data_IF_084762377547
#
_entry.id   IF_084762377547
#
_cell.length_a   1.000
_cell.length_b   1.000
_cell.length_c   1.000
_cell.angle_alpha   90.00
_cell.angle_beta   90.00
_cell.angle_gamma   90.00
#
_symmetry.space_group_name_H-M   'P 1'
#
loop_
_entity.id
_entity.type
_entity.pdbx_description
1 polymer ?
#
# COMPACT_ATOMS: atom_id res chain seq x y z
N UNK A 1 25.53 14.76 15.94
CA UNK A 1 24.08 14.70 16.82
C UNK A 1 24.10 13.75 17.49
N UNK A 2 23.47 13.77 18.60
CA UNK A 2 23.56 12.67 19.75
C UNK A 2 22.41 11.60 19.64
N UNK A 3 22.90 10.13 19.06
CA UNK A 3 21.68 9.78 18.71
C UNK A 3 20.51 8.96 19.76
N UNK A 4 21.35 8.78 21.54
CA UNK A 4 20.60 8.81 22.41
C UNK A 4 19.41 9.82 22.59
N UNK A 5 20.00 11.19 22.48
CA UNK A 5 19.12 11.85 22.70
C UNK A 5 17.84 12.06 21.51
N UNK A 6 18.06 11.86 20.74
CA UNK A 6 17.78 11.54 19.31
C UNK A 6 16.40 10.10 18.83
N UNK A 7 16.59 9.23 19.56
CA UNK A 7 15.73 8.23 20.08
C UNK A 7 15.05 8.49 21.21
N UNK A 8 15.59 8.95 22.57
CA UNK A 8 14.72 9.59 23.68
C UNK A 8 13.25 10.61 22.75
N UNK A 9 14.31 11.17 22.73
CA UNK A 9 12.97 12.28 21.77
C UNK A 9 11.48 11.56 20.98
N UNK A 10 11.85 10.36 19.92
CA UNK A 10 10.52 9.86 19.60
C UNK A 10 10.17 9.01 20.10
N UNK A 11 10.99 8.85 21.62
CA UNK A 11 10.51 7.99 22.42
C UNK A 11 9.05 8.16 23.46
N UNK A 12 9.69 9.55 23.65
CA UNK A 12 8.70 10.56 24.26
C UNK A 12 7.77 10.88 23.41
N UNK A 13 7.11 10.08 22.50
CA UNK A 13 6.30 10.84 21.39
C UNK A 13 6.30 12.56 20.71
N UNK A 14 7.28 12.55 20.34
CA UNK A 14 7.51 13.82 19.68
C UNK A 14 7.24 13.53 18.60
N UNK A 15 6.94 14.26 17.54
CA UNK A 15 6.85 14.48 16.04
C UNK A 15 8.33 15.23 15.46
N UNK A 16 9.40 14.43 14.69
CA UNK A 16 9.85 14.63 13.95
C UNK A 16 9.87 15.32 12.84
N UNK A 17 9.99 16.96 12.86
CA UNK A 17 10.13 18.01 11.57
C UNK A 17 10.46 18.12 10.63
N UNK A 18 10.48 18.46 9.00
CA UNK A 18 11.40 18.81 8.52
C UNK A 18 12.84 19.51 8.66
N UNK A 19 12.48 20.13 9.07
CA UNK A 19 13.65 21.59 9.82
C UNK A 19 14.65 20.77 11.05
N UNK A 20 14.01 19.92 12.12
CA UNK A 20 14.69 19.04 12.75
C UNK A 20 15.90 18.62 12.71
N UNK A 21 17.03 18.33 13.30
CA UNK A 21 18.21 17.28 13.21
C UNK A 21 17.46 16.25 13.24
N UNK A 22 18.05 15.09 12.26
CA UNK A 22 17.80 13.93 12.45
C UNK A 22 18.77 13.11 11.49
N UNK A 23 18.83 12.01 12.16
CA UNK A 23 19.98 10.68 11.72
C UNK A 23 19.81 10.57 10.34
N UNK A 24 20.80 10.42 9.55
CA UNK A 24 20.59 10.32 8.22
C UNK A 24 19.96 8.24 7.83
N UNK A 25 20.79 7.67 8.88
CA UNK A 25 19.66 6.40 8.71
C UNK A 25 18.11 6.65 9.15
N UNK A 26 17.86 7.48 9.93
CA UNK A 26 16.47 7.66 10.23
C UNK A 26 16.03 8.21 8.84
N UNK A 27 16.57 9.31 8.02
CA UNK A 27 16.18 9.99 6.57
C UNK A 27 16.35 8.99 5.42
N UNK A 28 16.91 7.93 5.64
CA UNK A 28 17.26 7.12 4.40
C UNK A 28 16.14 6.39 4.63
N UNK A 29 15.53 5.81 5.62
CA UNK A 29 14.86 4.87 6.38
C UNK A 29 13.14 5.17 5.70
N UNK A 30 13.25 6.12 6.27
CA UNK A 30 11.71 7.10 5.51
C UNK A 30 11.53 7.18 4.31
N UNK A 31 12.63 8.11 3.69
CA UNK A 31 12.66 8.15 2.13
C UNK A 31 12.42 6.58 1.49
N UNK A 32 13.00 5.61 1.97
CA UNK A 32 13.02 4.39 1.37
C UNK A 32 11.26 3.78 1.36
N UNK A 33 11.13 4.17 3.20
CA UNK A 33 10.02 3.54 3.48
C UNK A 33 8.79 4.37 2.88
N UNK A 34 8.91 5.86 2.62
CA UNK A 34 7.26 6.97 2.24
C UNK A 34 7.53 6.93 0.43
N UNK A 35 8.72 7.01 0.00
CA UNK A 35 8.57 6.40 -1.38
C UNK A 35 8.04 5.33 -1.94
N UNK A 36 8.57 4.19 -1.29
CA UNK A 36 7.92 3.06 -1.66
C UNK A 36 6.27 2.71 -1.44
N UNK A 37 5.92 3.54 -0.41
CA UNK A 37 4.32 3.54 -0.12
C UNK A 37 3.74 4.75 -1.43
N UNK A 38 4.11 5.25 -1.60
CA UNK A 38 3.77 6.52 -2.95
C UNK A 38 3.92 5.35 -3.92
N UNK A 39 4.81 4.87 -4.35
CA UNK A 39 5.32 4.11 -5.32
C UNK A 39 3.61 3.24 -5.50
N UNK A 40 3.84 2.15 -4.40
CA UNK A 40 2.37 1.02 -3.83
C UNK A 40 0.81 1.94 -4.59
N UNK A 41 0.82 2.97 -4.05
CA UNK A 41 -0.83 4.24 -4.20
C UNK A 41 -0.39 4.27 -6.36
N UNK A 42 0.60 4.38 -6.83
CA UNK A 42 0.54 4.48 -8.11
C UNK A 42 0.38 3.51 -8.73
N UNK A 43 1.22 2.10 -8.60
CA UNK A 43 0.87 0.68 -9.39
C UNK A 43 -0.35 -0.13 -8.80
N UNK A 44 -0.72 0.47 -7.67
CA UNK A 44 -2.17 0.24 -7.06
C UNK A 44 -3.79 0.13 -7.88
N UNK A 45 -3.44 1.84 -8.76
CA UNK A 45 -4.24 1.84 -9.46
C UNK A 45 -4.42 1.20 -10.88
N UNK A 46 -3.42 0.33 -11.25
CA UNK A 46 -3.27 -0.82 -12.40
C UNK A 46 -4.50 -1.25 -12.39
N UNK A 47 -4.30 -2.67 -11.38
CA UNK A 47 -4.98 -3.62 -11.21
C UNK A 47 -6.71 -3.15 -11.24
N UNK A 48 -6.31 -2.35 -10.41
CA UNK A 48 -8.12 -1.62 -10.43
C UNK A 48 -8.78 -0.96 -11.63
N UNK A 49 -7.76 -0.17 -12.16
CA UNK A 49 -8.17 0.51 -13.50
C UNK A 49 -8.15 -0.34 -14.70
N UNK A 50 -8.23 -1.85 -14.37
CA UNK A 50 -8.37 -2.51 -15.73
C UNK A 50 -9.96 -2.95 -15.59
N UNK A 51 -10.47 -2.78 -14.69
CA UNK A 51 -11.86 -3.21 -14.59
C UNK A 51 -12.88 -1.61 -14.53
N UNK A 52 -12.03 -0.71 -14.44
CA UNK A 52 -13.23 0.13 -14.82
C UNK A 52 -14.19 0.45 -15.75
N UNK A 53 -13.66 -0.04 -17.07
CA UNK A 53 -14.05 0.08 -18.01
C UNK A 53 -15.54 -1.30 -18.56
N UNK A 54 -15.39 -2.02 -17.62
CA UNK A 54 -15.94 -2.79 -17.66
C UNK A 54 -16.72 -3.60 -15.98
N UNK A 55 -16.86 -2.60 -15.18
CA UNK A 55 -17.51 -2.73 -14.06
C UNK A 55 -19.02 -3.15 -14.48
N UNK A 56 -20.02 -3.79 -13.74
CA UNK A 56 -21.14 -4.51 -14.24
C UNK A 56 -22.12 -3.24 -13.77
N UNK A 57 -22.02 -2.17 -13.05
CA UNK A 57 -23.03 -0.94 -13.02
C UNK A 57 -22.66 0.17 -12.92
N UNK A 58 -22.91 1.31 -13.49
CA UNK A 58 -22.94 2.55 -13.12
C UNK A 58 -22.76 3.17 -11.76
N UNK A 59 -23.10 2.21 -10.80
CA UNK A 59 -22.90 2.73 -9.48
C UNK A 59 -21.45 2.14 -8.96
N UNK A 60 -21.63 1.15 -9.25
CA UNK A 60 -20.03 0.02 -8.86
C UNK A 60 -18.70 1.22 -9.49
N UNK A 61 -19.29 1.52 -11.35
CA UNK A 61 -18.26 1.81 -11.95
C UNK A 61 -17.78 3.56 -11.50
N UNK A 62 -18.76 3.98 -10.97
CA UNK A 62 -18.56 5.60 -10.18
C UNK A 62 -17.92 5.58 -8.66
N UNK A 63 -17.81 4.14 -8.16
CA UNK A 63 -17.14 4.16 -6.85
C UNK A 63 -15.76 3.66 -7.00
N UNK A 64 -15.60 2.97 -8.11
CA UNK A 64 -14.32 2.43 -8.25
C UNK A 64 -13.26 3.56 -8.76
N UNK A 65 -14.16 4.38 -10.19
CA UNK A 65 -13.43 5.80 -10.40
C UNK A 65 -12.76 6.54 -9.28
N UNK A 66 -13.77 7.31 -7.79
CA UNK A 66 -13.71 7.98 -7.23
C UNK A 66 -12.13 7.06 -6.31
N UNK A 67 -12.06 5.83 -6.35
CA UNK A 67 -11.27 5.49 -5.73
C UNK A 67 -10.03 5.20 -6.48
N UNK A 68 -9.68 5.13 -7.75
CA UNK A 68 -8.80 5.32 -8.22
C UNK A 68 -8.10 6.59 -8.29
N UNK A 69 -8.97 7.29 -8.49
CA UNK A 69 -8.81 8.96 -8.15
C UNK A 69 -8.07 9.24 -6.91
N UNK A 70 -8.89 8.84 -5.93
CA UNK A 70 -7.85 8.71 -4.18
C UNK A 70 -6.70 8.28 -4.51
N UNK A 71 -6.84 6.87 -4.79
CA UNK A 71 -5.38 6.80 -4.56
C UNK A 71 -4.06 7.92 -5.26
N UNK A 72 -4.80 8.15 -6.68
CA UNK A 72 -3.66 9.28 -7.33
C UNK A 72 -3.26 10.22 -6.17
N UNK A 73 -4.31 10.48 -5.66
CA UNK A 73 -4.36 11.51 -4.39
C UNK A 73 -3.30 11.60 -3.40
N UNK A 74 -3.43 10.13 -2.89
CA UNK A 74 -2.41 9.31 -1.69
C UNK A 74 -1.26 9.32 -2.13
N UNK A 75 -1.46 9.31 -3.71
CA UNK A 75 0.34 9.06 -3.82
C UNK A 75 1.19 10.44 -4.05
N UNK A 76 0.28 11.58 -4.75
CA UNK A 76 0.60 13.11 -4.04
C UNK A 76 1.17 13.16 -2.77
N UNK A 77 0.66 12.81 -1.59
CA UNK A 77 0.31 13.37 -0.06
C UNK A 77 1.59 12.81 0.09
N UNK A 78 2.10 11.70 -0.06
CA UNK A 78 3.14 10.60 0.09
C UNK A 78 4.60 11.02 -0.29
N UNK A 79 4.72 11.23 -1.76
CA UNK A 79 5.25 11.83 -2.44
C UNK A 79 6.05 13.46 -1.63
N UNK A 80 4.81 14.42 -1.59
CA UNK A 80 5.09 14.94 -1.00
C UNK A 80 5.54 15.39 0.35
N UNK A 81 5.45 13.94 1.50
CA UNK A 81 6.01 13.93 2.68
C UNK A 81 7.53 13.38 2.30
N UNK A 82 7.54 12.43 1.49
CA UNK A 82 9.20 12.62 1.20
C UNK A 82 9.79 13.44 1.02
N UNK A 83 9.67 14.44 0.01
CA UNK A 83 10.16 15.56 -0.65
C UNK A 83 10.80 16.07 0.57
N UNK A 84 10.07 16.20 1.86
CA UNK A 84 10.16 17.22 2.38
C UNK A 84 11.77 16.40 3.46
N UNK A 85 12.05 15.23 3.32
CA UNK A 85 13.23 14.57 3.68
C UNK A 85 14.51 14.78 3.21
N UNK A 86 14.17 15.43 2.08
CA UNK A 86 15.51 15.81 0.88
C UNK A 86 16.18 17.10 1.94
N UNK A 87 18.07 16.82 1.41
CA UNK A 87 18.96 17.42 2.70
C UNK A 87 19.54 17.78 1.90
N UNK A 88 19.68 17.89 0.13
CA UNK A 88 21.49 18.39 -0.70
C UNK A 88 22.20 16.99 -0.71
N UNK A 89 22.15 15.74 0.43
CA UNK A 89 22.66 15.15 0.21
C UNK A 89 21.93 14.03 0.16
N UNK A 90 20.81 13.58 0.78
CA UNK A 90 20.07 12.57 0.52
C UNK A 90 19.02 13.12 -0.15
N UNK A 91 18.73 12.40 -1.59
CA UNK A 91 17.56 12.69 -2.62
C UNK A 91 16.31 12.20 -2.35
N UNK A 92 15.20 12.87 -2.62
CA UNK A 92 14.50 12.91 -2.18
C UNK A 92 13.40 13.38 -2.80
N UNK A 93 13.59 13.83 -3.99
CA UNK A 93 12.57 14.35 -5.03
C UNK A 93 11.77 13.33 -5.49
N UNK A 94 10.57 13.75 -5.92
CA UNK A 94 9.54 12.52 -6.69
C UNK A 94 10.02 11.97 -7.66
N UNK A 95 10.30 12.81 -8.85
CA UNK A 95 10.97 12.58 -10.21
C UNK A 95 12.50 11.32 -9.63
N UNK A 96 13.02 11.45 -8.89
CA UNK A 96 14.18 10.81 -8.94
C UNK A 96 13.45 9.44 -8.33
N UNK A 97 12.66 9.03 -6.80
CA UNK A 97 12.59 7.83 -6.41
C UNK A 97 11.08 7.07 -7.28
N UNK A 98 10.97 8.26 -8.04
CA UNK A 98 9.81 7.43 -8.98
C UNK A 98 10.24 6.71 -10.07
N UNK A 99 11.62 7.55 -10.65
CA UNK A 99 12.78 6.87 -11.39
C UNK A 99 13.25 5.66 -10.73
N UNK A 100 13.68 5.59 -9.70
CA UNK A 100 14.31 4.32 -9.03
C UNK A 100 13.27 3.27 -8.72
N UNK A 101 12.01 3.68 -8.79
CA UNK A 101 11.07 2.43 -8.98
C UNK A 101 10.99 1.97 -10.13
N UNK A 102 11.03 3.12 -11.15
CA UNK A 102 10.83 2.47 -12.69
C UNK A 102 12.16 1.53 -13.11
N UNK A 103 13.23 1.93 -12.43
CA UNK A 103 14.13 1.06 -12.77
C UNK A 103 14.40 -0.23 -11.87
N UNK A 104 13.77 -0.64 -10.99
CA UNK A 104 13.53 -1.34 -10.56
C UNK A 104 14.46 -1.51 -9.12
N UNK A 105 15.33 -0.20 -8.91
CA UNK A 105 15.78 0.11 -7.13
C UNK A 105 14.85 0.33 -6.18
N UNK A 106 14.19 1.15 -6.65
CA UNK A 106 12.91 0.81 -5.07
C UNK A 106 12.02 -0.36 -5.52
N UNK A 107 11.23 -0.97 -4.27
CA UNK A 107 10.00 -1.59 -5.05
C UNK A 107 8.85 -0.54 -4.43
N UNK A 108 7.70 -1.55 -5.04
CA UNK A 108 6.18 -1.24 -4.01
C UNK A 108 5.34 -2.51 -3.74
N UNK A 109 4.55 -2.31 -3.16
CA UNK A 109 3.60 -3.59 -2.48
C UNK A 109 3.52 -4.66 -2.94
N UNK A 110 4.12 -5.92 -2.41
CA UNK A 110 3.99 -6.94 -3.32
C UNK A 110 2.59 -7.81 -4.01
N UNK A 111 1.73 -7.45 -3.20
CA UNK A 111 0.02 -7.24 -3.63
C UNK A 111 -0.40 -6.65 -5.19
N UNK A 112 0.37 -5.69 -5.77
CA UNK A 112 -0.41 -5.08 -6.89
C UNK A 112 0.63 -5.92 -8.11
N UNK A 113 1.23 -7.08 -7.73
CA UNK A 113 1.67 -7.83 -8.63
C UNK A 113 0.67 -9.06 -8.95
N UNK A 114 -0.58 -9.52 -8.37
CA UNK A 114 -1.72 -10.42 -9.00
C UNK A 114 -2.31 -9.58 -9.60
N UNK A 115 -2.82 -10.35 -10.62
CA UNK A 115 -3.51 -10.23 -11.64
C UNK A 115 -5.34 -10.22 -11.35
N UNK A 116 -5.73 -9.34 -11.61
CA UNK A 116 -7.77 -9.17 -11.41
C UNK A 116 -8.54 -9.72 -12.79
N UNK A 117 -8.72 -11.07 -12.52
CA UNK A 117 -9.04 -11.71 -13.54
C UNK A 117 -10.94 -12.45 -13.63
N UNK A 118 -11.43 -11.59 -12.39
CA UNK A 118 -12.73 -11.09 -12.35
C UNK A 118 -13.22 -10.16 -11.62
N UNK A 119 -14.59 -9.46 -11.76
CA UNK A 119 -15.05 -8.59 -11.21
C UNK A 119 -15.43 -8.61 -9.63
N UNK A 120 -15.39 -9.87 -8.97
CA UNK A 120 -15.00 -10.31 -7.84
C UNK A 120 -13.56 -9.61 -7.44
N UNK A 121 -12.95 -9.68 -8.08
CA UNK A 121 -10.98 -9.37 -7.42
C UNK A 121 -11.17 -7.82 -6.99
N UNK A 122 -11.83 -7.32 -7.70
CA UNK A 122 -12.31 -5.49 -7.78
C UNK A 122 -12.54 -5.36 -5.70
N UNK A 123 -13.73 -6.37 -5.67
CA UNK A 123 -14.41 -6.49 -4.03
C UNK A 123 -13.27 -7.08 -3.35
N UNK A 124 -12.24 -8.14 -3.72
CA UNK A 124 -11.17 -8.65 -3.00
C UNK A 124 -10.15 -7.66 -2.68
N UNK A 125 -10.06 -7.17 -3.64
CA UNK A 125 -9.11 -5.72 -3.67
C UNK A 125 -9.49 -4.41 -2.12
N UNK A 126 -10.70 -4.34 -2.97
CA UNK A 126 -11.35 -3.18 -1.82
C UNK A 126 -11.65 -3.83 -0.41
N UNK A 127 -11.77 -4.74 -0.04
CA UNK A 127 -12.00 -5.83 1.00
C UNK A 127 -10.81 -6.13 1.90
N UNK A 128 -9.73 -7.09 1.48
CA UNK A 128 -8.93 -7.32 2.09
C UNK A 128 -7.73 -6.45 1.80
N UNK A 129 -7.36 -5.95 0.21
CA UNK A 129 -6.06 -5.51 0.27
C UNK A 129 -6.02 -4.34 1.20
N UNK A 130 -7.11 -3.23 0.82
CA UNK A 130 -7.48 -1.87 1.59
C UNK A 130 -7.25 -2.84 3.11
N UNK A 131 -8.26 -3.52 3.10
CA UNK A 131 -8.06 -3.97 4.72
C UNK A 131 -6.67 -4.16 5.80
N UNK A 132 -6.27 -4.61 4.87
CA UNK A 132 -4.60 -4.77 5.57
C UNK A 132 -3.86 -3.43 5.01
N UNK A 133 -3.89 -2.73 4.20
CA UNK A 133 -3.21 -1.58 4.12
C UNK A 133 -3.91 -0.82 5.22
N UNK A 134 -5.33 -0.86 5.42
CA UNK A 134 -5.96 0.49 6.81
C UNK A 134 -5.19 -0.03 8.27
N UNK A 135 -5.05 -2.07 8.03
CA UNK A 135 -4.67 -2.32 9.65
C UNK A 135 -2.61 -1.49 9.93
N UNK A 136 -1.73 -1.63 8.84
CA UNK A 136 -0.41 -0.90 8.57
C UNK A 136 -0.68 0.49 8.75
N UNK A 137 -1.85 1.40 7.97
CA UNK A 137 -1.44 2.45 7.98
C UNK A 137 -1.95 3.54 9.22
N UNK A 138 -2.96 2.78 9.77
CA UNK A 138 -3.39 3.04 11.18
C UNK A 138 -2.40 3.54 12.26
N UNK A 139 -1.36 2.53 12.37
CA UNK A 139 -0.21 2.14 12.76
C UNK A 139 0.20 3.38 12.84
N UNK A 140 0.89 3.55 11.39
CA UNK A 140 1.57 4.45 10.89
C UNK A 140 1.02 6.46 11.17
N UNK A 141 -0.18 6.13 11.44
CA UNK A 141 -0.69 7.58 11.88
C UNK A 141 -0.02 7.88 12.91
N UNK A 142 0.63 7.20 14.21
CA UNK A 142 1.79 7.25 15.33
C UNK A 142 3.20 7.52 14.83
N UNK A 143 3.53 7.31 13.62
CA UNK A 143 4.95 7.45 13.18
C UNK A 143 5.62 8.47 13.59
N UNK A 144 6.38 8.45 14.20
CA UNK A 144 7.78 9.58 14.90
C UNK A 144 8.18 10.72 13.59
N UNK A 145 7.63 10.49 12.51
CA UNK A 145 8.31 11.42 11.37
C UNK A 145 6.39 12.80 11.18
N UNK A 146 6.35 13.77 11.84
CA UNK A 146 4.89 14.67 11.60
C UNK A 146 4.85 14.60 9.73
N UNK A 147 5.56 14.82 8.87
CA UNK A 147 4.95 14.86 7.46
C UNK A 147 4.04 13.48 7.37
N UNK A 148 5.13 12.81 7.22
CA UNK A 148 4.01 11.53 7.04
C UNK A 148 3.22 10.74 8.06
N UNK A 149 3.36 11.06 9.33
CA UNK A 149 1.58 10.53 10.32
C UNK A 149 0.86 11.39 10.03
N UNK A 150 0.70 12.94 9.67
CA UNK A 150 -0.15 13.71 8.36
C UNK A 150 -0.78 13.14 7.63
N UNK A 151 0.03 12.82 6.12
CA UNK A 151 -0.53 12.26 5.26
C UNK A 151 -0.82 10.77 5.57
N UNK A 152 -0.83 10.71 6.67
CA UNK A 152 -1.72 8.99 7.01
C UNK A 152 -2.93 8.99 7.78
N UNK A 153 -3.24 10.41 8.62
CA UNK A 153 -4.57 10.32 9.12
C UNK A 153 -5.72 11.24 7.92
N UNK A 154 -4.97 11.19 7.04
CA UNK A 154 -5.78 12.12 5.44
C UNK A 154 -6.02 10.98 4.76
N UNK A 155 -4.92 9.77 4.81
CA UNK A 155 -5.38 8.44 3.67
C UNK A 155 -5.73 7.53 4.26
N UNK A 156 -5.87 7.87 5.95
CA UNK A 156 -7.02 6.51 6.70
C UNK A 156 -8.80 6.77 6.58
N UNK A 157 -8.74 8.71 6.53
CA UNK A 157 -9.86 9.21 6.65
C UNK A 157 -10.91 8.45 4.98
N UNK A 158 -9.91 8.55 3.76
CA UNK A 158 -10.59 8.37 2.49
C UNK A 158 -10.49 7.02 2.25
N UNK A 159 -9.53 6.13 2.91
CA UNK A 159 -9.67 5.13 2.34
C UNK A 159 -10.59 4.09 3.16
N UNK A 160 -10.85 4.02 4.55
CA UNK A 160 -11.97 3.36 5.58
C UNK A 160 -13.14 3.15 4.99
N UNK A 161 -13.61 4.59 3.78
CA UNK A 161 -14.40 4.54 3.32
C UNK A 161 -14.35 3.68 1.50
N UNK A 162 -13.57 3.47 1.21
CA UNK A 162 -13.53 2.66 -0.18
C UNK A 162 -13.22 1.28 0.12
N UNK A 163 -12.89 0.66 1.64
CA UNK A 163 -12.55 -0.49 1.79
C UNK A 163 -13.90 -0.84 2.02
N UNK A 164 -14.94 0.24 2.48
CA UNK A 164 -16.20 -0.33 2.87
C UNK A 164 -16.94 -0.65 1.42
N UNK A 165 -16.69 -0.10 0.68
CA UNK A 165 -17.46 -0.52 -0.86
C UNK A 165 -16.72 -1.50 -1.55
N UNK A 166 -15.49 -1.91 -1.45
CA UNK A 166 -15.11 -3.38 -1.58
C UNK A 166 -15.63 -4.07 -0.86
N UNK A 167 -15.96 -4.26 0.46
CA UNK A 167 -16.64 -5.20 1.08
C UNK A 167 -18.37 -5.60 0.78
N UNK A 168 -18.88 -4.45 0.45
CA UNK A 168 -19.88 -4.27 -0.18
C UNK A 168 -20.26 -4.93 -1.74
N UNK A 169 -19.16 -4.94 -2.22
CA UNK A 169 -19.34 -5.43 -3.65
C UNK A 169 -19.12 -7.07 -3.86
N UNK A 170 -18.53 -7.75 -2.50
CA UNK A 170 -18.32 -9.34 -2.39
C UNK A 170 -20.11 -9.63 -1.75
N UNK A 171 -20.08 -8.57 -0.39
CA UNK A 171 -21.93 -8.65 0.06
C UNK A 171 -22.76 -9.40 -1.38
N UNK A 172 -23.15 -8.20 -2.00
CA UNK A 172 -23.50 -8.41 -3.23
C UNK A 172 -23.36 -9.75 -3.73
N UNK A 173 -22.29 -9.99 -4.26
CA UNK A 173 -22.21 -11.13 -4.95
C UNK A 173 -22.35 -12.65 -4.22
N UNK A 174 -22.62 -12.23 -3.03
CA UNK A 174 -22.47 -13.47 -2.01
C UNK A 174 -24.04 -14.31 -1.77
N UNK A 175 -24.92 -12.64 -2.39
CA UNK A 175 -26.56 -12.43 -1.93
C UNK A 175 -26.69 -12.99 -3.15
N UNK A 176 -26.23 -13.08 -4.42
CA UNK A 176 -26.50 -12.92 -5.66
C UNK A 176 -26.50 -14.42 -6.31
N UNK A 177 -26.13 -15.05 -7.39
CA UNK A 177 -26.53 -15.95 -7.85
C UNK A 177 -25.55 -17.10 -7.38
N UNK A 178 -25.89 -18.78 -7.65
CA UNK A 178 -24.72 -19.42 -7.39
C UNK A 178 -23.08 -18.76 -7.79
N UNK A 179 -23.34 -18.79 -9.58
CA UNK A 179 -22.19 -18.23 -9.87
C UNK A 179 -21.65 -16.64 -9.27
N UNK A 180 -22.52 -16.00 -8.81
CA UNK A 180 -21.58 -14.91 -8.33
C UNK A 180 -20.96 -15.15 -7.23
N UNK A 181 -21.53 -15.83 -6.45
CA UNK A 181 -21.20 -16.55 -4.90
C UNK A 181 -19.82 -17.39 -5.49
N UNK A 182 -19.78 -17.83 -6.16
CA UNK A 182 -18.48 -19.05 -6.29
C UNK A 182 -17.16 -17.94 -6.95
N UNK A 183 -17.90 -16.88 -7.80
CA UNK A 183 -17.01 -16.00 -7.75
C UNK A 183 -16.12 -15.49 -6.85
N UNK A 184 -16.86 -14.63 -5.79
CA UNK A 184 -15.97 -14.24 -4.80
C UNK A 184 -15.37 -15.18 -4.06
N UNK A 185 -15.95 -16.85 -3.99
CA UNK A 185 -14.89 -17.67 -3.37
C UNK A 185 -14.09 -18.24 -3.94
N UNK A 186 -13.77 -17.47 -5.83
CA UNK A 186 -12.45 -17.94 -6.34
C UNK A 186 -11.71 -16.52 -6.27
N UNK A 187 -12.32 -15.51 -5.96
CA UNK A 187 -11.24 -14.16 -5.50
C UNK A 187 -10.87 -14.39 -3.95
N UNK A 188 -11.30 -14.91 -3.68
CA UNK A 188 -11.07 -14.83 -1.73
C UNK A 188 -9.76 -15.47 -2.07
N UNK A 189 -9.79 -16.57 -2.36
CA UNK A 189 -8.67 -18.07 -2.68
C UNK A 189 -7.37 -17.60 -3.38
N UNK A 190 -7.52 -16.25 -3.99
CA UNK A 190 -6.89 -16.24 -4.66
C UNK A 190 -5.95 -14.92 -3.96
N UNK A 191 -6.73 -14.35 -3.42
CA UNK A 191 -6.51 -12.82 -3.00
C UNK A 191 -6.37 -12.90 -0.92
N UNK A 192 -6.24 -13.79 -0.96
CA UNK A 192 -6.14 -14.29 0.98
C UNK A 192 -4.53 -14.09 1.15
N UNK A 193 -4.26 -15.33 0.82
CA UNK A 193 -2.59 -15.26 0.89
C UNK A 193 -1.48 -13.88 0.62
N UNK A 194 -2.17 -13.65 -0.24
CA UNK A 194 -1.10 -12.18 -0.99
C UNK A 194 -1.79 -10.55 0.10
N UNK A 195 -2.92 -10.68 0.42
CA UNK A 195 -2.72 -9.82 1.63
C UNK A 195 -2.04 -9.79 3.01
N UNK A 196 -1.70 -11.05 3.41
CA UNK A 196 -1.22 -11.39 4.49
C UNK A 196 0.42 -10.98 4.27
N UNK A 197 0.60 -11.15 2.89
CA UNK A 197 1.81 -11.15 2.51
C UNK A 197 2.11 -9.70 2.22
N UNK A 198 0.98 -9.10 2.68
CA UNK A 198 1.49 -7.33 2.71
C UNK A 198 1.62 -6.61 4.17
N UNK A 199 1.94 -7.06 5.32
CA UNK A 199 2.53 -7.23 6.32
C UNK A 199 3.78 -7.50 6.34
N UNK A 200 4.37 -8.21 5.16
CA UNK A 200 5.78 -8.24 5.07
C UNK A 200 6.34 -9.70 6.16
N UNK A 201 7.91 -9.69 5.69
CA UNK A 201 8.17 -11.14 6.43
C UNK A 201 7.89 -11.18 7.86
N UNK A 202 8.01 -12.53 8.27
CA UNK A 202 7.50 -12.80 9.76
C UNK A 202 9.02 -11.58 10.67
N UNK A 203 8.87 -11.90 12.27
CA UNK A 203 9.39 -10.58 12.54
C UNK A 203 10.57 -11.05 13.19
N UNK A 204 11.01 -12.66 12.83
CA UNK A 204 12.30 -13.11 13.18
C UNK A 204 13.10 -12.54 11.62
N UNK A 205 12.48 -12.56 10.73
CA UNK A 205 13.26 -12.39 9.28
C UNK A 205 12.69 -10.87 8.47
N UNK A 206 12.87 -9.89 9.65
CA UNK A 206 12.51 -8.80 8.81
C UNK A 206 13.47 -7.46 9.46
N UNK A 207 14.75 -7.85 8.28
CA UNK A 207 16.09 -6.61 8.55
C UNK A 207 15.62 -5.42 8.95
N UNK A 208 14.69 -4.73 8.64
CA UNK A 208 14.61 -2.86 8.74
C UNK A 208 13.44 -2.95 10.43
N UNK A 209 13.15 -3.94 11.03
CA UNK A 209 12.48 -3.76 12.02
C UNK A 209 12.92 -3.42 13.45
N UNK A 210 13.98 -3.76 13.49
CA UNK A 210 14.78 -3.61 14.97
C UNK A 210 14.93 -2.21 14.73
N UNK A 211 15.64 -1.30 13.33
CA UNK A 211 15.80 0.20 13.31
C UNK A 211 14.58 0.91 13.14
N UNK A 212 13.25 0.26 12.54
CA UNK A 212 11.78 1.16 12.69
C UNK A 212 11.30 0.76 13.56
N UNK A 213 11.36 0.04 14.51
CA UNK A 213 10.93 -0.01 15.69
C UNK A 213 11.56 1.10 16.91
N UNK A 214 12.94 1.04 16.90
CA UNK A 214 14.05 1.96 17.76
C UNK A 214 13.76 3.38 17.47
N UNK A 215 13.52 3.87 15.84
CA UNK A 215 12.93 5.30 15.82
C UNK A 215 11.53 5.13 15.45
N UNK A 216 10.62 4.38 16.04
CA UNK A 216 9.00 4.59 16.15
C UNK A 216 8.38 4.78 15.30
N UNK A 217 9.44 4.63 13.85
CA UNK A 217 8.88 4.44 12.43
C UNK A 217 7.87 3.41 12.43
N UNK A 218 8.12 2.64 12.98
CA UNK A 218 7.02 1.03 12.79
C UNK A 218 6.47 1.04 14.43
N UNK A 219 5.14 0.95 14.49
CA UNK A 219 4.68 1.05 15.72
C UNK A 219 4.05 -0.54 16.61
N UNK A 220 4.10 -0.99 15.71
CA UNK A 220 3.67 -2.81 16.25
C UNK A 220 4.47 -3.36 14.83
N UNK A 221 4.67 -4.93 15.33
CA UNK A 221 5.29 -5.88 14.76
C UNK A 221 4.36 -6.47 13.36
N UNK A 222 4.95 -7.16 12.30
CA UNK A 222 4.60 -7.48 11.30
C UNK A 222 3.73 -8.74 11.18
N UNK A 223 4.28 -9.49 12.54
CA UNK A 223 3.39 -10.41 12.55
C UNK A 223 2.17 -10.17 13.59
N UNK A 224 2.34 -9.45 14.43
CA UNK A 224 1.20 -8.60 15.15
C UNK A 224 0.25 -7.83 14.20
N UNK A 225 0.59 -7.50 13.32
CA UNK A 225 -0.72 -6.22 12.64
C UNK A 225 -1.21 -8.02 11.66
N UNK A 226 -0.73 -9.15 11.41
CA UNK A 226 -0.84 -10.19 10.20
C UNK A 226 -1.77 -11.05 11.34
N UNK A 227 -1.60 -11.26 12.42
CA UNK A 227 -2.83 -12.13 13.39
C UNK A 227 -3.69 -11.31 13.61
N UNK A 228 -3.83 -9.70 14.34
CA UNK A 228 -5.09 -8.84 14.25
C UNK A 228 -5.69 -8.43 12.75
N UNK A 229 -5.56 -8.67 11.58
CA UNK A 229 -5.94 -8.87 10.33
C UNK A 229 -6.90 -9.65 10.21
N UNK A 230 -6.10 -11.05 10.77
CA UNK A 230 -6.71 -12.51 10.49
C UNK A 230 -8.18 -13.25 11.04
N UNK A 231 -7.48 -12.28 12.38
CA UNK A 231 -8.61 -12.48 13.38
C UNK A 231 -9.99 -11.68 13.17
N UNK A 232 -9.61 -10.21 12.43
CA UNK A 232 -11.31 -9.30 12.29
C UNK A 232 -11.92 -9.76 10.90
N UNK A 233 -10.65 -10.40 9.98
CA UNK A 233 -11.67 -10.87 8.38
C UNK A 233 -11.72 -11.98 8.49
N UNK A 234 -11.65 -13.05 9.09
CA UNK A 234 -12.16 -14.39 9.43
C UNK A 234 -13.87 -14.33 9.58
N UNK A 235 -14.35 -13.80 10.54
CA UNK A 235 -15.41 -13.33 10.96
C UNK A 235 -16.43 -12.49 9.93
N UNK A 236 -15.25 -11.53 9.07
CA UNK A 236 -15.84 -11.34 7.99
C UNK A 236 -16.10 -11.93 7.13
N UNK A 237 -15.53 -12.70 6.46
CA UNK A 237 -15.69 -14.33 5.75
C UNK A 237 -16.98 -15.33 5.99
N UNK A 238 -16.95 -15.08 7.31
CA UNK A 238 -18.13 -16.24 7.84
C UNK A 238 -19.39 -15.83 7.51
N UNK A 239 -19.45 -14.15 8.08
CA UNK A 239 -20.81 -13.34 7.69
C UNK A 239 -21.08 -13.18 5.93
N UNK A 240 -20.32 -13.43 4.92
CA UNK A 240 -20.59 -13.57 3.56
C UNK A 240 -20.60 -15.53 3.29
N UNK A 241 -20.67 -16.15 4.12
CA UNK A 241 -20.80 -17.70 3.87
C UNK A 241 -19.82 -17.68 3.06
N UNK A 242 -19.02 -17.21 2.75
CA UNK A 242 -17.57 -18.02 2.33
C UNK A 242 -16.49 -18.55 3.16
N UNK A 243 -15.66 -19.35 2.65
CA UNK A 243 -14.44 -20.51 3.14
C UNK A 243 -13.49 -20.15 3.20
N UNK A 244 -12.41 -19.86 4.21
CA UNK A 244 -11.51 -19.85 3.97
C UNK A 244 -10.06 -20.58 3.55
N UNK A 245 -9.45 -19.88 2.43
CA UNK A 245 -8.36 -20.99 1.80
C UNK A 245 -7.37 -21.08 2.45
N UNK A 246 -7.43 -21.71 4.12
CA UNK A 246 -6.35 -22.09 5.11
C UNK A 246 -6.90 -23.27 5.50
N UNK A 247 -6.25 -24.32 5.30
CA UNK A 247 -7.08 -25.69 5.99
C UNK A 247 -6.53 -25.77 7.65
N UNK A 248 -5.58 -25.28 8.05
CA UNK A 248 -4.83 -25.19 9.39
C UNK A 248 -5.55 -24.11 10.25
N UNK A 249 -6.37 -23.05 9.62
CA UNK A 249 -6.59 -21.97 10.24
C UNK A 249 -8.00 -22.49 10.86
N UNK A 250 -7.94 -22.07 12.22
CA UNK A 250 -9.02 -22.60 13.81
C UNK A 250 -8.84 -21.86 14.62
N UNK A 251 -9.82 -21.64 15.02
CA UNK A 251 -10.05 -20.44 16.64
C UNK A 251 -9.02 -21.22 17.83
N UNK A 252 -8.05 -20.43 18.51
CA UNK A 252 -7.39 -21.11 19.47
C UNK A 252 -8.17 -20.14 21.05
N UNK A 253 -8.85 -20.80 21.47
CA UNK A 253 -9.83 -20.46 22.82
C UNK A 253 -8.56 -20.03 23.93
N UNK A 254 -7.54 -20.43 23.78
CA UNK A 254 -6.18 -20.26 24.83
C UNK A 254 -5.90 -18.70 24.42
N UNK A 255 -5.31 -18.64 23.25
CA UNK A 255 -4.74 -17.40 22.90
C UNK A 255 -6.01 -16.10 22.34
N UNK A 256 -7.12 -16.50 22.04
CA UNK A 256 -7.72 -15.57 22.01
C UNK A 256 -8.02 -15.55 20.29
N UNK A 257 -7.29 -16.08 19.45
CA UNK A 257 -6.84 -15.78 18.05
C UNK A 257 -6.67 -17.08 17.04
N UNK A 258 -7.16 -16.65 15.87
CA UNK A 258 -6.83 -17.65 14.85
C UNK A 258 -5.83 -18.02 14.88
N UNK A 259 -5.30 -19.39 15.14
CA UNK A 259 -3.89 -20.17 14.34
C UNK A 259 -3.89 -20.55 12.81
N UNK A 260 -3.56 -20.59 12.29
CA UNK A 260 -3.29 -20.46 10.81
C UNK A 260 -2.01 -20.82 10.10
N UNK A 261 -2.19 -21.26 8.91
CA UNK A 261 -1.30 -22.06 8.05
C UNK A 261 0.08 -21.08 7.52
N UNK A 262 1.07 -21.70 7.24
CA UNK A 262 2.01 -21.19 6.95
C UNK A 262 2.37 -20.25 6.06
N UNK A 263 2.71 -18.79 5.57
CA UNK A 263 2.58 -18.41 4.24
C UNK A 263 3.50 -18.44 3.49
N UNK A 264 2.76 -18.92 1.68
CA UNK A 264 3.69 -19.34 0.68
C UNK A 264 4.76 -18.19 0.51
N UNK A 265 5.88 -18.33 1.45
CA UNK A 265 7.26 -17.19 1.64
C UNK A 265 8.05 -17.56 0.53
N UNK A 266 7.91 -18.67 -0.34
CA UNK A 266 9.13 -18.57 -1.62
C UNK A 266 8.38 -17.98 -2.63
N UNK A 267 6.94 -17.57 -2.95
CA UNK A 267 5.92 -16.87 -3.60
C UNK A 267 6.40 -15.98 -3.42
N UNK A 268 6.44 -15.24 -2.04
CA UNK A 268 6.38 -13.98 -1.34
C UNK A 268 8.07 -13.23 -2.04
N UNK A 269 9.19 -13.83 -2.28
CA UNK A 269 10.26 -13.90 -2.38
C UNK A 269 10.46 -13.63 -3.83
N UNK A 270 9.76 -14.61 -4.74
CA UNK A 270 10.12 -14.43 -6.44
C UNK A 270 9.24 -13.18 -6.49
N UNK A 271 7.99 -12.58 -6.01
CA UNK A 271 7.39 -11.19 -6.05
C UNK A 271 8.38 -10.50 -5.63
N UNK A 272 9.35 -10.37 -4.59
CA UNK A 272 10.10 -9.16 -4.49
C UNK A 272 11.40 -8.71 -5.39
N UNK A 273 11.61 -10.07 -5.79
CA UNK A 273 12.24 -10.29 -6.88
C UNK A 273 11.83 -9.85 -8.49
N UNK A 274 11.01 -9.60 -8.63
CA UNK A 274 10.40 -9.20 -9.71
C UNK A 274 9.72 -9.96 -10.92
N UNK A 275 10.19 -11.34 -9.95
CA UNK A 275 9.36 -12.78 -11.04
C UNK A 275 7.98 -13.20 -10.66
N UNK A 276 6.76 -12.20 -9.98
CA UNK A 276 5.74 -12.34 -9.94
C UNK A 276 4.77 -11.92 -11.12
N UNK A 277 3.97 -12.30 -10.98
CA UNK A 277 2.68 -12.78 -12.46
C UNK A 277 2.64 -11.71 -13.30
N UNK A 278 2.80 -10.00 -12.66
CA UNK A 278 2.46 -8.73 -12.81
C UNK A 278 3.43 -8.01 -13.19
N UNK A 279 4.61 -8.15 -12.34
CA UNK A 279 5.94 -6.96 -12.27
C UNK A 279 6.48 -6.95 -13.33
N UNK A 280 6.58 -7.39 -14.49
CA UNK A 280 7.06 -6.55 -15.60
C UNK A 280 6.12 -5.80 -16.64
N UNK A 281 4.72 -6.45 -16.41
CA UNK A 281 3.70 -5.76 -16.95
C UNK A 281 3.58 -4.36 -16.07
N UNK A 282 3.59 -4.38 -14.84
CA UNK A 282 3.11 -3.51 -13.79
C UNK A 282 4.29 -2.21 -14.28
N UNK A 283 5.51 -2.56 -14.30
CA UNK A 283 6.72 -1.74 -14.52
C UNK A 283 6.84 -1.08 -15.73
N UNK A 284 6.54 -2.07 -16.77
CA UNK A 284 6.52 -1.53 -18.43
C UNK A 284 5.74 -0.97 -18.83
N UNK A 285 4.27 -0.83 -17.73
CA UNK A 285 3.23 0.17 -18.13
C UNK A 285 3.56 1.83 -17.52
N UNK A 286 4.42 1.61 -16.89
CA UNK A 286 4.53 2.97 -15.96
C UNK A 286 5.91 3.64 -16.68
N UNK A 287 6.86 2.38 -17.70
CA UNK A 287 7.86 2.83 -17.94
C UNK A 287 7.04 3.20 -19.81
N UNK A 288 6.15 3.06 -20.01
CA UNK A 288 5.48 3.05 -21.45
C UNK A 288 4.71 4.57 -21.21
N UNK A 289 4.03 4.80 -20.13
CA UNK A 289 3.28 5.73 -19.83
C UNK A 289 4.38 7.41 -19.46
N UNK A 290 5.81 7.08 -18.79
CA UNK A 290 6.21 8.27 -18.78
C UNK A 290 7.38 8.22 -20.31
N UNK A 291 7.58 7.13 -21.23
CA UNK A 291 8.17 7.68 -22.26
C UNK A 291 7.27 8.54 -23.46
N UNK A 292 5.93 7.53 -23.56
CA UNK A 292 4.70 8.21 -24.27
C UNK A 292 4.24 9.75 -24.44
N UNK A 293 4.39 10.10 -23.02
CA UNK A 293 3.99 11.37 -22.83
C UNK A 293 4.91 12.12 -22.20
N UNK A 294 6.57 11.68 -22.88
CA UNK A 294 7.53 12.66 -22.43
C UNK A 294 7.19 14.20 -22.65
N UNK A 295 6.86 14.45 -24.24
CA UNK A 295 6.51 15.61 -24.58
C UNK A 295 5.17 16.42 -23.73
N UNK A 296 4.38 16.13 -23.59
CA UNK A 296 3.63 16.96 -22.82
C UNK A 296 4.28 17.42 -21.13
N UNK A 297 4.80 16.92 -20.59
CA UNK A 297 5.72 17.47 -19.47
C UNK A 297 6.87 18.44 -20.11
N UNK A 298 7.26 18.67 -21.76
CA UNK A 298 8.57 19.41 -22.04
C UNK A 298 7.81 20.30 -22.62
N UNK A 299 5.92 20.20 -23.27
CA UNK A 299 5.23 21.36 -23.76
C UNK A 299 5.27 21.91 -22.36
N UNK A 300 4.55 21.33 -21.53
CA UNK A 300 4.59 22.76 -19.81
C UNK A 300 5.87 23.35 -19.35
N UNK A 301 6.98 22.86 -19.59
CA UNK A 301 7.89 23.47 -19.42
C UNK A 301 8.44 24.73 -20.17
N UNK A 302 8.39 24.41 -21.27
CA UNK A 302 8.50 25.62 -21.87
C UNK A 302 7.37 26.89 -22.54
N UNK A 303 6.27 26.47 -21.97
CA UNK A 303 5.03 27.05 -21.80
C UNK A 303 5.38 28.04 -20.78
N UNK A 304 5.65 27.62 -19.40
CA UNK A 304 6.04 28.23 -18.12
C UNK A 304 6.99 29.04 -18.34
N UNK A 305 8.21 28.67 -19.10
CA UNK A 305 9.87 29.76 -19.37
C UNK A 305 8.81 30.90 -20.01
N UNK A 306 8.02 30.66 -21.09
CA UNK A 306 7.81 31.91 -22.04
C UNK A 306 7.01 32.72 -21.16
N UNK A 307 5.97 32.22 -19.98
CA UNK A 307 5.40 33.03 -19.15
C UNK A 307 6.35 34.38 -18.25
N UNK A 308 7.38 33.41 -17.41
CA UNK A 308 7.97 33.99 -16.77
C UNK A 308 8.82 35.26 -17.68
N UNK A 309 9.66 34.87 -18.81
CA UNK A 309 9.96 35.98 -19.57
C UNK A 309 8.97 36.85 -20.09
N UNK A 310 7.66 37.13 -19.85
CA UNK A 310 7.20 38.00 -19.77
C UNK A 310 6.64 39.11 -18.72
N UNK A 311 6.91 38.42 -17.82
CA UNK A 311 6.46 39.04 -16.22
C UNK A 311 7.77 39.93 -15.57
N UNK A 312 8.91 39.48 -16.35
CA UNK A 312 10.54 39.97 -16.36
C UNK A 312 10.84 41.35 -17.03
#
# INVERSE_FOLDING_TARGET
MDLEKFVQYVHDENKVEPKDVMPDDYRKLLVRQISQHAHSEIVGMLPEANWVSRAPSLRRKMALLAKVQDEAGHGLYLYSATETLGNGTIRADRDATYDDMLEGKAKYSSIFNYPTLSWADIGAIGWLVDGAAIMNQVMLMGNSYGPYSRAMVKICKEESFHQRQGYEILMALCRGTKQQKEMAQASLNRFWWPALMMFGPNDDSSPNSKISMNYRVKRESNDSLRQRFIDVTVSQAEFLGLTMPDKDLKWNEERQHYDFGELPWDEFMEILKGNGPANKKRIETKRKAQRENSWVKDAAKAFADKQNEKVN
#
